data_IF_567953157141
#
_entry.id   IF_567953157141
#
_cell.length_a   1.000
_cell.length_b   1.000
_cell.length_c   1.000
_cell.angle_alpha   90.00
_cell.angle_beta   90.00
_cell.angle_gamma   90.00
#
_symmetry.space_group_name_H-M   'P 1'
#
loop_
_entity.id
_entity.type
_entity.pdbx_description
1 polymer ?
#
# COMPACT_ATOMS: atom_id res chain seq x y z
N UNK A 1 -16.03 25.40 -24.77
CA UNK A 1 -15.40 24.51 -23.56
C UNK A 1 -16.82 23.99 -23.20
N UNK A 2 -17.30 22.74 -23.61
CA UNK A 2 -18.31 21.65 -23.01
C UNK A 2 -18.56 21.43 -21.57
N UNK A 3 -19.58 22.00 -21.26
CA UNK A 3 -19.40 21.69 -19.64
C UNK A 3 -19.48 20.51 -19.66
N UNK A 4 -18.02 19.81 -18.70
CA UNK A 4 -17.50 18.74 -18.12
C UNK A 4 -18.85 17.68 -17.63
N UNK A 5 -19.76 16.96 -17.92
CA UNK A 5 -20.32 16.04 -17.68
C UNK A 5 -20.05 15.58 -16.20
N UNK A 6 -20.72 15.48 -15.10
CA UNK A 6 -20.78 15.46 -13.32
C UNK A 6 -20.34 13.94 -13.71
N UNK A 7 -18.91 13.72 -13.40
CA UNK A 7 -18.21 12.46 -13.74
C UNK A 7 -18.52 11.94 -12.32
N UNK A 8 -19.44 10.60 -12.30
CA UNK A 8 -19.88 10.19 -10.99
C UNK A 8 -18.29 9.19 -10.28
N UNK A 9 -17.86 8.94 -9.20
CA UNK A 9 -17.44 8.07 -8.65
C UNK A 9 -17.27 6.92 -9.53
N UNK A 10 -16.09 6.03 -9.46
CA UNK A 10 -15.59 5.51 -10.26
C UNK A 10 -16.88 4.14 -9.65
N UNK A 11 -16.77 3.03 -10.33
CA UNK A 11 -18.22 2.28 -10.36
C UNK A 11 -17.73 0.83 -9.00
N UNK A 12 -16.27 0.72 -9.12
CA UNK A 12 -15.33 -0.40 -8.72
C UNK A 12 -14.64 0.32 -7.47
N UNK A 13 -15.17 1.83 -6.90
CA UNK A 13 -14.73 2.57 -5.81
C UNK A 13 -15.87 2.70 -4.56
N UNK A 14 -17.46 2.29 -5.10
CA UNK A 14 -18.36 2.39 -4.30
C UNK A 14 -18.58 1.25 -3.35
N UNK A 15 -18.32 0.66 -3.02
CA UNK A 15 -17.90 -0.70 -2.52
C UNK A 15 -16.57 -0.31 -1.50
N UNK A 16 -16.03 0.82 -1.15
CA UNK A 16 -14.36 0.96 -0.70
C UNK A 16 -14.54 1.55 0.43
N UNK A 17 -14.85 1.41 1.44
CA UNK A 17 -15.06 2.18 2.54
C UNK A 17 -14.29 3.10 2.71
N UNK A 18 -12.67 2.56 2.85
CA UNK A 18 -12.02 3.31 3.37
C UNK A 18 -10.69 3.11 2.20
N UNK A 19 -10.47 4.72 1.17
CA UNK A 19 -8.76 4.59 0.65
C UNK A 19 -7.78 5.52 0.81
N UNK A 20 -6.69 4.91 1.22
CA UNK A 20 -5.52 5.28 2.00
C UNK A 20 -4.38 5.47 0.95
N UNK A 21 -3.65 6.09 0.53
CA UNK A 21 -2.83 6.84 -0.66
C UNK A 21 -1.36 5.89 0.47
N UNK A 22 -0.28 5.66 -0.26
CA UNK A 22 0.72 5.69 0.39
C UNK A 22 1.68 6.24 -0.73
N UNK A 23 2.24 7.33 0.19
CA UNK A 23 3.18 8.23 -1.38
C UNK A 23 5.08 7.88 -0.78
N UNK A 24 5.65 8.46 -1.48
CA UNK A 24 7.32 8.71 -0.95
C UNK A 24 7.27 9.91 -2.35
N UNK A 25 8.62 10.30 -1.27
CA UNK A 25 9.19 11.66 -2.20
C UNK A 25 10.35 10.57 -3.20
N UNK A 26 10.75 9.96 -2.85
CA UNK A 26 11.92 9.07 -3.95
C UNK A 26 11.40 7.79 -3.83
N UNK A 27 12.04 7.44 -4.43
CA UNK A 27 12.85 5.47 -4.98
C UNK A 27 13.13 5.10 -4.24
N UNK A 28 13.41 4.33 -3.57
CA UNK A 28 14.28 3.14 -2.52
C UNK A 28 13.91 3.49 -1.21
N UNK A 29 13.13 4.18 -0.40
CA UNK A 29 12.48 4.42 1.08
C UNK A 29 12.16 3.83 1.40
N UNK A 30 11.52 2.09 0.99
CA UNK A 30 10.50 1.11 1.66
C UNK A 30 9.47 1.52 1.50
N UNK A 31 8.59 2.33 0.30
CA UNK A 31 7.19 2.72 0.26
C UNK A 31 6.51 0.92 0.09
N UNK A 32 6.89 0.79 -0.55
CA UNK A 32 6.13 -0.63 -0.62
C UNK A 32 6.47 -1.76 0.19
N UNK A 33 7.41 -1.53 1.05
CA UNK A 33 7.24 -2.69 2.14
C UNK A 33 6.49 -2.03 3.49
N UNK A 34 6.16 -1.10 3.45
CA UNK A 34 5.33 -0.40 4.28
C UNK A 34 4.18 -0.45 4.27
N UNK A 35 3.69 -0.13 2.76
CA UNK A 35 2.08 -0.75 2.42
C UNK A 35 2.08 -2.30 2.38
N UNK A 36 2.73 -3.34 2.01
CA UNK A 36 2.69 -5.02 2.22
C UNK A 36 2.32 -4.53 4.00
N UNK A 37 3.16 -4.06 5.21
CA UNK A 37 2.91 -4.59 6.37
C UNK A 37 1.71 -3.36 6.84
N UNK A 38 1.56 -2.67 6.30
CA UNK A 38 0.21 -2.25 6.58
C UNK A 38 -0.89 -2.94 5.96
N UNK A 39 -1.11 -3.08 4.83
CA UNK A 39 -1.95 -4.28 4.09
C UNK A 39 -2.12 -5.46 5.15
N UNK A 40 -1.07 -6.42 5.99
CA UNK A 40 -1.15 -7.72 6.58
C UNK A 40 -1.83 -7.19 8.15
N UNK A 41 -1.02 -6.03 8.62
CA UNK A 41 -2.01 -5.65 9.57
C UNK A 41 -2.99 -5.49 9.72
N UNK A 42 -4.13 -5.06 8.99
CA UNK A 42 -5.39 -4.82 8.63
C UNK A 42 -5.95 -5.80 8.41
N UNK A 43 -5.52 -6.87 7.62
CA UNK A 43 -6.16 -8.00 7.36
C UNK A 43 -5.80 -9.04 8.54
N UNK A 44 -4.92 -9.03 9.79
CA UNK A 44 -4.99 -9.42 10.65
C UNK A 44 -5.25 -8.95 11.85
N UNK A 45 -6.30 -7.63 11.56
CA UNK A 45 -6.86 -7.24 12.61
C UNK A 45 -8.16 -6.94 12.04
N UNK A 46 -8.44 -8.64 11.09
CA UNK A 46 -9.93 -8.59 10.63
C UNK A 46 -10.55 -8.07 9.41
N UNK A 47 -10.01 -7.16 8.44
CA UNK A 47 -10.67 -6.03 7.61
C UNK A 47 -10.01 -6.56 5.96
N UNK A 48 -11.01 -6.36 5.35
CA UNK A 48 -11.19 -6.82 4.09
C UNK A 48 -10.32 -5.81 3.65
N UNK A 49 -9.02 -5.97 2.73
CA UNK A 49 -8.16 -4.94 2.67
C UNK A 49 -8.12 -5.57 1.05
N UNK A 50 -7.77 -4.80 0.32
CA UNK A 50 -6.76 -4.48 -1.46
C UNK A 50 -5.96 -3.69 -1.34
N UNK A 51 -5.44 -3.93 -2.21
CA UNK A 51 -3.64 -3.23 -2.35
C UNK A 51 -4.00 -3.21 -3.64
N UNK A 52 -3.59 -1.75 -4.62
CA UNK A 52 -3.39 -1.60 -5.78
C UNK A 52 -1.79 -0.81 -5.81
N UNK A 53 -1.29 -1.50 -6.80
CA UNK A 53 -0.04 -1.17 -7.35
C UNK A 53 0.29 -0.36 -7.82
N UNK A 54 0.61 1.23 -8.56
CA UNK A 54 0.01 1.55 -9.98
C UNK A 54 2.16 2.07 -10.01
N UNK A 55 2.96 1.38 -9.08
CA UNK A 55 4.61 1.96 -9.41
C UNK A 55 4.87 1.38 -10.34
N UNK A 56 4.77 1.66 -11.37
CA UNK A 56 4.73 1.68 -12.93
C UNK A 56 6.65 1.01 -13.37
N UNK A 57 7.39 1.95 -12.20
CA UNK A 57 8.66 1.85 -12.49
C UNK A 57 9.90 0.73 -11.87
N UNK A 58 9.15 0.02 -10.98
CA UNK A 58 9.32 -1.13 -10.64
C UNK A 58 8.44 -1.58 -9.88
N UNK A 59 7.21 -2.47 -10.10
CA UNK A 59 6.28 -2.95 -9.37
C UNK A 59 7.52 -4.07 -8.43
N UNK A 60 6.78 -3.98 -7.12
CA UNK A 60 7.35 -4.83 -6.59
C UNK A 60 5.78 -5.65 -5.23
N UNK A 61 5.31 -5.34 -5.19
CA UNK A 61 4.07 -5.81 -4.32
C UNK A 61 3.41 -7.07 -4.91
N UNK A 62 3.83 -7.62 -6.25
CA UNK A 62 3.45 -8.89 -6.74
C UNK A 62 4.76 -10.08 -5.73
N UNK A 63 5.61 -9.33 -5.93
CA UNK A 63 7.09 -10.06 -5.57
C UNK A 63 6.90 -10.36 -4.16
N UNK A 64 6.41 -8.99 -3.04
CA UNK A 64 6.21 -8.97 -1.83
C UNK A 64 5.35 -9.71 -1.09
N UNK A 65 4.25 -10.13 -2.07
CA UNK A 65 2.98 -10.96 -2.02
C UNK A 65 3.15 -12.22 -2.05
N UNK A 66 4.30 -12.73 -2.98
CA UNK A 66 4.34 -14.42 -3.41
C UNK A 66 3.65 -14.73 -4.75
N UNK A 67 3.60 -13.75 -4.97
CA UNK A 67 2.29 -13.61 -6.59
C UNK A 67 2.59 -13.53 -7.52
N UNK A 68 3.77 -13.48 -7.61
CA UNK A 68 4.21 -12.91 -9.40
C UNK A 68 3.86 -13.66 -10.65
N UNK A 69 3.81 -14.90 -10.30
CA UNK A 69 3.90 -15.38 -11.35
C UNK A 69 1.63 -15.83 -11.79
N UNK A 70 0.96 -15.45 -10.69
CA UNK A 70 -0.40 -15.23 -11.16
C UNK A 70 -0.66 -14.53 -11.89
N UNK A 71 -1.64 -14.32 -12.60
CA UNK A 71 -2.14 -13.37 -13.59
C UNK A 71 -3.52 -13.03 -13.54
N UNK A 72 -4.40 -11.23 -14.00
CA UNK A 72 -5.47 -10.83 -13.71
C UNK A 72 -5.91 -12.07 -15.00
N UNK A 73 -7.33 -11.91 -14.10
CA UNK A 73 -8.36 -12.64 -14.72
C UNK A 73 -9.45 -11.41 -15.08
N UNK A 74 -10.38 -11.42 -16.58
CA UNK A 74 -11.27 -10.72 -16.40
C UNK A 74 -12.78 -11.42 -16.72
N UNK A 75 -13.82 -10.87 -15.56
CA UNK A 75 -14.98 -11.29 -15.53
C UNK A 75 -15.71 -10.49 -16.53
N UNK A 76 -17.13 -10.54 -16.34
CA UNK A 76 -18.47 -9.96 -17.09
C UNK A 76 -18.58 -8.81 -16.49
N UNK A 77 -17.97 -8.35 -15.30
CA UNK A 77 -18.35 -7.10 -14.12
C UNK A 77 -16.75 -6.32 -13.70
N UNK A 78 -16.09 -6.57 -14.83
CA UNK A 78 -14.36 -6.23 -14.46
C UNK A 78 -13.21 -6.79 -14.21
N UNK A 79 -11.69 -6.81 -14.01
CA UNK A 79 -10.82 -6.83 -13.64
C UNK A 79 -10.84 -7.69 -11.95
N UNK A 80 -10.59 -9.11 -12.21
CA UNK A 80 -10.50 -9.64 -10.73
C UNK A 80 -8.95 -9.38 -10.19
N UNK A 81 -8.92 -9.09 -9.30
CA UNK A 81 -7.87 -8.82 -8.17
C UNK A 81 -7.11 -10.22 -8.18
N UNK A 82 -6.16 -10.29 -7.79
CA UNK A 82 -5.64 -11.87 -7.24
C UNK A 82 -5.57 -11.41 -6.39
N UNK A 83 -6.25 -12.67 -5.62
CA UNK A 83 -6.26 -12.84 -4.43
C UNK A 83 -5.35 -13.75 -3.80
N UNK A 84 -4.22 -13.25 -2.87
CA UNK A 84 -3.42 -13.02 -1.82
C UNK A 84 -3.43 -14.37 -0.74
N UNK A 85 -4.78 -13.44 -0.22
CA UNK A 85 -4.89 -14.25 1.11
C UNK A 85 -6.75 -14.45 1.49
N UNK A 86 -7.08 -15.82 1.61
CA UNK A 86 -8.37 -15.67 2.01
C UNK A 86 -8.69 -16.39 3.22
N UNK A 87 -10.25 -15.56 3.70
CA UNK A 87 -10.35 -16.00 5.47
C UNK A 87 -10.83 -17.79 5.42
N UNK A 88 -11.44 -18.15 4.48
CA UNK A 88 -11.92 -19.43 4.01
C UNK A 88 -10.61 -20.02 4.46
N UNK A 89 -9.55 -19.43 3.96
CA UNK A 89 -8.72 -20.79 4.32
C UNK A 89 -7.67 -20.76 5.59
N UNK A 90 -8.41 -20.07 6.23
CA UNK A 90 -8.00 -19.78 7.80
C UNK A 90 -8.32 -21.49 8.83
N UNK A 91 -7.42 -22.27 9.17
CA UNK A 91 -7.38 -23.20 9.51
C UNK A 91 -8.06 -23.55 11.24
N UNK A 92 -7.50 -21.79 11.67
CA UNK A 92 -7.88 -21.46 13.25
C UNK A 92 -9.13 -21.07 13.32
N UNK A 93 -10.40 -21.12 13.81
CA UNK A 93 -11.58 -20.52 13.95
C UNK A 93 -11.37 -19.32 14.76
N UNK A 94 -10.05 -19.51 15.83
CA UNK A 94 -9.98 -18.74 16.86
C UNK A 94 -9.50 -17.37 16.26
N UNK A 95 -8.45 -17.32 15.19
CA UNK A 95 -7.76 -16.10 13.99
C UNK A 95 -8.69 -15.63 13.36
N UNK A 96 -9.60 -14.52 13.48
CA UNK A 96 -10.88 -13.99 12.19
C UNK A 96 -9.96 -12.67 11.66
N UNK A 97 -9.55 -13.36 10.49
CA UNK A 97 -8.62 -12.17 9.75
C UNK A 97 -9.71 -12.10 8.45
N UNK A 98 -9.23 -11.00 7.99
CA UNK A 98 -9.33 -10.28 6.40
C UNK A 98 -9.54 -11.23 5.64
N UNK A 99 -9.91 -10.60 3.91
CA UNK A 99 -9.71 -10.95 2.77
C UNK A 99 -8.08 -10.14 2.24
N UNK A 100 -7.68 -10.16 1.76
CA UNK A 100 -6.58 -10.10 0.57
C UNK A 100 -6.34 -10.03 -0.28
N UNK A 101 -6.33 -9.00 -1.31
CA UNK A 101 -6.20 -8.82 -2.46
C UNK A 101 -5.53 -7.93 -3.57
N UNK A 102 -4.76 -8.19 -4.88
CA UNK A 102 -3.75 -7.27 -5.08
C UNK A 102 -4.07 -7.02 -6.68
N UNK A 103 -4.26 -6.02 -7.22
CA UNK A 103 -4.28 -5.38 -8.14
C UNK A 103 -2.95 -4.67 -9.02
N UNK A 104 -2.15 -5.04 -9.64
CA UNK A 104 -0.54 -4.79 -9.75
C UNK A 104 -0.43 -4.81 -11.11
N UNK A 105 0.10 -3.53 -12.07
CA UNK A 105 0.83 -3.32 -12.90
C UNK A 105 1.79 -4.48 -13.62
N UNK A 106 2.49 -4.85 -12.37
CA UNK A 106 3.18 -6.19 -12.84
C UNK A 106 2.61 -7.45 -13.50
N UNK A 107 1.56 -7.50 -12.82
CA UNK A 107 1.00 -8.76 -13.68
C UNK A 107 0.73 -8.84 -15.19
N UNK A 108 0.23 -7.50 -16.15
CA UNK A 108 0.21 -7.28 -17.04
C UNK A 108 1.57 -6.98 -17.76
N UNK A 109 2.80 -7.17 -17.21
CA UNK A 109 3.85 -6.94 -17.80
C UNK A 109 4.58 -8.18 -17.51
N UNK A 110 4.31 -9.25 -18.39
CA UNK A 110 4.51 -10.58 -19.11
C UNK A 110 5.88 -10.91 -19.08
N UNK A 111 6.99 -9.99 -18.68
CA UNK A 111 8.27 -10.52 -18.41
C UNK A 111 9.24 -9.28 -17.55
N UNK A 112 9.75 -9.61 -15.95
CA UNK A 112 10.11 -8.63 -15.73
C UNK A 112 11.72 -8.15 -16.11
N UNK A 113 12.09 -9.03 -17.33
CA UNK A 113 13.21 -8.63 -18.11
C UNK A 113 13.05 -7.56 -19.59
N UNK A 114 11.95 -7.55 -20.00
CA UNK A 114 11.40 -6.84 -20.73
C UNK A 114 10.44 -5.59 -20.14
N UNK A 115 11.88 -4.31 -20.55
CA UNK A 115 11.43 -3.16 -20.25
C UNK A 115 10.78 -2.73 -21.21
N UNK A 116 9.72 -2.40 -20.71
CA UNK A 116 8.08 -2.53 -21.33
C UNK A 116 8.20 -0.91 -20.85
N UNK A 117 8.63 0.21 -21.95
CA UNK A 117 8.93 1.75 -22.14
C UNK A 117 6.68 2.33 -22.15
N UNK A 118 6.29 2.07 -21.44
CA UNK A 118 5.13 2.76 -20.95
C UNK A 118 4.79 4.18 -21.03
N UNK A 119 4.92 4.97 -22.33
CA UNK A 119 4.33 6.49 -22.32
C UNK A 119 3.39 7.09 -21.17
N UNK A 120 4.06 8.00 -20.82
CA UNK A 120 2.71 9.36 -19.98
C UNK A 120 1.29 8.89 -20.19
N UNK A 121 0.97 9.08 -21.23
CA UNK A 121 -0.55 9.05 -21.40
C UNK A 121 -1.30 7.29 -21.51
N UNK A 122 -0.32 6.78 -22.30
CA UNK A 122 -0.54 4.89 -21.68
C UNK A 122 -0.91 4.80 -19.92
N UNK A 123 0.06 5.46 -19.00
CA UNK A 123 0.41 5.43 -17.78
C UNK A 123 -0.68 5.29 -16.90
N UNK A 124 -1.55 6.73 -17.21
CA UNK A 124 -2.64 7.19 -16.98
C UNK A 124 -3.85 6.56 -17.74
N UNK A 125 -3.87 6.20 -18.46
CA UNK A 125 -5.29 5.38 -19.35
C UNK A 125 -5.16 4.05 -18.27
N UNK A 126 -4.35 3.52 -17.81
CA UNK A 126 -4.38 1.94 -16.56
C UNK A 126 -4.52 2.47 -15.43
N UNK A 127 -4.03 3.72 -15.02
CA UNK A 127 -4.79 3.85 -13.49
C UNK A 127 -6.14 4.03 -13.62
N UNK A 128 -6.76 4.92 -14.47
CA UNK A 128 -8.22 5.30 -14.78
C UNK A 128 -8.90 3.66 -14.90
N UNK A 129 -7.91 3.04 -15.80
CA UNK A 129 -9.05 1.46 -15.81
C UNK A 129 -9.02 0.88 -14.17
N UNK A 130 -7.93 0.95 -13.77
CA UNK A 130 -7.61 0.20 -12.54
C UNK A 130 -8.88 0.74 -11.68
N UNK A 131 -8.79 1.97 -11.77
CA UNK A 131 -9.38 2.57 -10.66
C UNK A 131 -11.14 2.47 -10.87
N UNK A 132 -11.46 1.81 -12.10
CA UNK A 132 -13.00 2.13 -12.62
C UNK A 132 -13.35 0.48 -12.92
N UNK A 133 -12.25 -0.13 -13.50
CA UNK A 133 -13.15 -1.67 -14.32
C UNK A 133 -12.08 -2.63 -12.92
N UNK A 134 -11.63 -2.29 -11.78
CA UNK A 134 -11.36 -3.16 -10.63
C UNK A 134 -12.17 -4.02 -10.14
N UNK A 135 -12.56 -4.71 -9.51
CA UNK A 135 -14.08 -5.44 -9.06
C UNK A 135 -12.97 -5.87 -7.34
N UNK A 136 -12.85 -4.27 -6.89
CA UNK A 136 -12.48 -4.62 -5.27
C UNK A 136 -13.31 -5.09 -4.33
N UNK A 137 -15.04 -5.29 -4.66
CA UNK A 137 -15.83 -6.05 -3.63
C UNK A 137 -15.99 -7.73 -3.93
N UNK A 138 -15.26 -8.27 -3.19
CA UNK A 138 -15.53 -9.51 -3.27
C UNK A 138 -16.70 -10.43 -4.14
N UNK A 139 -16.33 -11.08 -4.73
CA UNK A 139 -16.85 -12.82 -5.60
C UNK A 139 -18.40 -12.61 -5.67
N UNK A 140 -18.96 -13.81 -5.44
CA UNK A 140 -20.28 -14.38 -5.73
C UNK A 140 -21.24 -13.67 -4.65
N UNK A 141 -20.89 -13.08 -3.42
CA UNK A 141 -21.13 -12.61 -2.71
C UNK A 141 -21.16 -10.60 -2.26
N UNK A 142 -20.95 -10.48 -3.18
CA UNK A 142 -20.52 -8.71 -2.98
C UNK A 142 -20.49 -8.45 -1.97
N UNK A 143 -18.96 -8.99 -1.23
CA UNK A 143 -18.73 -8.68 0.36
C UNK A 143 -17.72 -6.89 0.59
N UNK A 144 -18.37 -5.68 0.90
CA UNK A 144 -17.72 -4.82 0.91
C UNK A 144 -15.94 -5.02 1.04
N UNK A 145 -15.42 -3.91 0.53
CA UNK A 145 -13.94 -3.43 0.91
C UNK A 145 -13.86 -3.23 2.09
N UNK A 146 -12.91 -2.99 3.10
CA UNK A 146 -13.07 -2.48 4.32
C UNK A 146 -11.92 -1.09 3.74
N UNK A 147 -11.04 -1.52 3.45
CA UNK A 147 -9.54 -0.59 3.13
C UNK A 147 -9.20 -0.66 1.47
N UNK A 148 -8.48 0.13 1.17
CA UNK A 148 -8.13 0.12 -0.39
C UNK A 148 -6.73 1.04 -0.28
N UNK A 149 -6.01 0.22 -0.49
CA UNK A 149 -4.29 1.04 0.12
C UNK A 149 -3.80 1.47 -1.17
N UNK A 150 -3.35 2.25 -1.94
CA UNK A 150 -2.41 2.71 -3.51
C UNK A 150 -1.12 2.62 -2.57
N UNK A 151 -0.02 2.13 -3.34
CA UNK A 151 0.80 2.05 -3.76
C UNK A 151 1.68 2.98 -4.94
N UNK A 152 1.37 4.33 -4.77
CA UNK A 152 1.98 5.15 -5.69
C UNK A 152 3.27 5.22 -6.41
N UNK A 153 3.51 5.66 -7.19
CA UNK A 153 5.26 5.73 -7.76
C UNK A 153 5.75 6.78 -6.79
N UNK A 154 7.04 6.81 -6.97
CA UNK A 154 7.52 8.09 -5.74
C UNK A 154 7.83 9.59 -6.48
N UNK A 155 7.72 10.67 -5.69
CA UNK A 155 7.88 11.79 -6.43
C UNK A 155 7.10 12.05 -7.09
N UNK A 156 6.60 13.44 -6.96
CA UNK A 156 5.34 14.52 -7.48
C UNK A 156 5.20 14.05 -9.25
N UNK A 157 4.71 13.07 -10.23
CA UNK A 157 4.97 12.69 -11.05
C UNK A 157 3.24 13.27 -12.10
N UNK A 158 2.88 12.64 -13.08
CA UNK A 158 2.08 12.93 -13.93
C UNK A 158 0.84 11.38 -13.38
N UNK A 159 1.64 10.97 -12.87
CA UNK A 159 0.90 9.57 -12.40
C UNK A 159 0.24 9.90 -11.21
N UNK A 160 0.53 11.08 -10.31
CA UNK A 160 -0.05 11.61 -9.07
C UNK A 160 -1.45 12.38 -9.01
N UNK A 161 -1.06 13.90 -10.33
CA UNK A 161 -2.18 13.85 -10.48
C UNK A 161 -3.21 13.08 -11.24
N UNK A 162 -2.56 12.28 -12.33
CA UNK A 162 -3.94 11.06 -12.72
C UNK A 162 -4.76 10.29 -11.65
N UNK A 163 -4.12 9.92 -10.17
CA UNK A 163 -4.69 9.71 -8.97
C UNK A 163 -5.24 10.43 -8.55
N UNK A 164 -4.91 11.73 -8.61
CA UNK A 164 -5.70 13.17 -7.93
C UNK A 164 -7.03 13.26 -8.60
N UNK A 165 -7.48 12.88 -9.93
CA UNK A 165 -8.00 13.38 -10.77
C UNK A 165 -9.02 12.60 -10.53
N UNK A 166 -8.83 11.07 -10.62
CA UNK A 166 -10.08 9.96 -10.43
C UNK A 166 -10.41 9.79 -9.22
N UNK A 167 -9.73 9.75 -8.03
CA UNK A 167 -9.77 9.96 -6.82
C UNK A 167 -10.92 11.18 -6.21
N UNK A 168 -10.56 12.49 -7.04
CA UNK A 168 -11.20 13.55 -6.13
C UNK A 168 -13.00 13.12 -6.01
N UNK A 169 -13.13 12.37 -6.85
CA UNK A 169 -14.99 11.96 -7.01
C UNK A 169 -14.64 10.91 -5.87
N UNK A 170 -14.07 9.97 -5.65
CA UNK A 170 -14.20 9.18 -4.37
C UNK A 170 -13.60 9.37 -3.13
N UNK A 171 -13.13 11.02 -2.92
CA UNK A 171 -12.96 11.23 -1.30
C UNK A 171 -12.12 10.31 -0.21
N UNK A 172 -10.73 9.91 -0.93
CA UNK A 172 -10.04 9.28 0.06
C UNK A 172 -9.53 9.77 1.60
N UNK A 173 -9.50 8.64 2.13
CA UNK A 173 -9.40 9.26 4.21
C UNK A 173 -8.16 9.96 3.52
N UNK A 174 -7.32 9.56 3.02
CA UNK A 174 -5.78 10.60 3.06
C UNK A 174 -4.50 10.16 2.84
N UNK A 175 -3.52 10.29 3.06
CA UNK A 175 -2.16 9.57 2.48
C UNK A 175 -1.46 9.76 4.02
N UNK A 176 -1.00 8.49 3.74
CA UNK A 176 0.78 8.33 4.76
C UNK A 176 1.89 8.67 3.76
N UNK A 177 2.58 9.05 4.31
CA UNK A 177 3.50 9.46 3.99
C UNK A 177 5.04 8.85 4.47
N UNK A 178 5.93 7.75 3.61
CA UNK A 178 6.61 7.55 3.82
C UNK A 178 8.40 7.82 3.37
N UNK A 179 9.26 8.15 4.74
CA UNK A 179 10.63 8.56 4.66
C UNK A 179 11.36 7.74 5.22
N UNK A 180 12.56 8.18 4.91
CA UNK A 180 13.94 7.48 5.59
C UNK A 180 14.31 8.95 6.66
N UNK A 181 14.68 8.53 7.42
CA UNK A 181 15.51 9.55 8.46
C UNK A 181 16.62 10.91 7.88
N UNK A 182 17.32 10.24 6.92
CA UNK A 182 18.45 11.07 6.04
C UNK A 182 17.42 11.70 4.97
N UNK A 183 16.61 11.32 4.40
CA UNK A 183 15.46 11.53 3.69
C UNK A 183 14.54 13.29 4.23
N UNK A 184 14.49 12.75 5.10
CA UNK A 184 13.60 13.86 5.78
C UNK A 184 13.63 15.55 5.64
N UNK A 185 14.51 15.72 5.76
CA UNK A 185 14.93 17.15 5.32
C UNK A 185 15.08 17.38 3.66
N UNK A 186 14.62 16.80 3.05
CA UNK A 186 15.02 16.87 1.72
C UNK A 186 13.47 17.76 0.77
N UNK A 187 13.71 18.03 0.05
CA UNK A 187 12.59 18.97 -0.71
C UNK A 187 11.45 18.01 -1.58
N UNK A 188 11.98 16.92 -1.54
CA UNK A 188 11.18 15.66 -2.07
C UNK A 188 10.40 15.17 -0.95
N UNK A 189 10.33 15.23 0.44
CA UNK A 189 9.19 14.57 1.25
C UNK A 189 7.85 16.32 1.16
N UNK A 190 8.79 17.65 0.91
CA UNK A 190 8.04 18.47 1.03
C UNK A 190 7.35 18.66 -0.17
N UNK A 191 7.77 18.42 -1.34
CA UNK A 191 6.80 18.63 -2.29
C UNK A 191 5.88 17.42 -2.13
N UNK A 192 5.79 16.33 -1.80
CA UNK A 192 4.67 14.87 -1.74
C UNK A 192 3.62 16.08 -0.34
N UNK A 193 4.07 16.08 0.61
CA UNK A 193 3.13 16.97 1.29
C UNK A 193 2.25 18.08 0.82
N UNK A 194 2.90 19.10 -0.03
CA UNK A 194 2.30 20.37 -0.59
C UNK A 194 1.59 19.92 -2.00
N UNK A 195 2.17 18.52 -2.40
CA UNK A 195 0.94 18.18 -3.47
C UNK A 195 -0.44 17.23 -2.62
N UNK A 196 -0.52 16.82 -1.49
CA UNK A 196 -1.37 17.01 -0.74
C UNK A 196 -2.15 17.73 -0.33
N UNK A 197 -1.89 18.97 0.06
CA UNK A 197 -2.98 20.40 -0.05
C UNK A 197 -3.36 20.87 -1.08
N UNK A 198 -2.10 20.37 -1.95
CA UNK A 198 -2.66 21.01 -3.67
C UNK A 198 -4.17 20.20 -4.04
N UNK A 199 -4.28 19.25 -3.77
CA UNK A 199 -5.27 18.42 -4.32
C UNK A 199 -6.69 17.92 -3.03
N UNK A 200 -6.16 18.78 -1.85
CA UNK A 200 -7.10 18.37 -1.23
C UNK A 200 -7.18 16.97 -0.35
N UNK A 201 -6.15 16.49 -0.22
CA UNK A 201 -5.85 15.11 0.46
C UNK A 201 -5.73 15.63 1.81
N UNK A 202 -6.40 14.73 2.55
CA UNK A 202 -5.86 14.52 4.29
C UNK A 202 -4.48 13.96 4.23
N UNK A 203 -3.22 14.73 5.13
CA UNK A 203 -1.76 13.87 5.74
C UNK A 203 -2.45 13.25 7.17
N UNK A 204 -2.80 11.72 6.53
CA UNK A 204 -2.66 11.02 7.74
C UNK A 204 -1.66 10.64 9.00
N UNK A 205 -0.42 10.92 8.74
CA UNK A 205 0.92 11.06 9.01
C UNK A 205 1.89 10.80 8.22
N UNK A 206 3.37 10.81 9.28
CA UNK A 206 4.40 10.03 8.34
C UNK A 206 4.71 8.86 8.96
N UNK A 207 5.49 8.15 8.56
CA UNK A 207 5.86 6.94 8.87
C UNK A 207 7.79 7.61 8.37
N UNK A 208 8.64 6.89 9.44
CA UNK A 208 9.82 6.98 9.43
C UNK A 208 10.51 5.42 9.26
N UNK A 209 11.01 5.25 8.09
CA UNK A 209 10.99 3.67 8.07
C UNK A 209 12.70 3.76 7.44
N UNK A 210 13.27 2.47 7.94
CA UNK A 210 14.83 2.51 7.72
C UNK A 210 14.99 3.25 9.11
N UNK A 211 14.11 3.38 10.18
CA UNK A 211 14.74 4.14 11.44
C UNK A 211 15.16 3.01 12.29
N UNK A 212 16.46 2.51 12.97
CA UNK A 212 16.85 1.64 13.67
C UNK A 212 16.96 0.28 12.72
N UNK A 213 17.77 -0.32 13.49
CA UNK A 213 17.92 -1.96 12.45
C UNK A 213 17.73 -3.06 13.80
N UNK A 214 16.69 -3.90 13.75
CA UNK A 214 16.42 -4.99 14.70
C UNK A 214 18.01 -6.07 14.78
N UNK A 215 18.65 -6.06 15.87
CA UNK A 215 19.67 -7.40 15.31
C UNK A 215 18.75 -8.59 15.64
N UNK A 216 19.23 -9.51 14.92
CA UNK A 216 17.99 -11.18 14.89
C UNK A 216 18.81 -11.92 16.16
N UNK A 217 19.92 -11.70 16.25
CA UNK A 217 20.68 -12.12 17.65
C UNK A 217 20.29 -11.90 19.09
N UNK A 218 19.61 -10.89 19.44
CA UNK A 218 19.91 -9.99 20.76
C UNK A 218 18.59 -8.80 20.54
N UNK A 219 17.93 -9.06 19.67
CA UNK A 219 16.44 -7.96 19.68
C UNK A 219 16.69 -6.67 19.96
N UNK A 220 17.66 -6.18 20.14
CA UNK A 220 18.40 -4.91 20.23
C UNK A 220 18.46 -3.60 19.04
N UNK A 221 17.45 -2.56 19.26
CA UNK A 221 17.42 -2.18 18.01
C UNK A 221 18.64 -1.31 18.08
N UNK A 222 19.46 -1.17 17.21
CA UNK A 222 20.48 0.31 16.92
C UNK A 222 20.31 1.02 15.55
N UNK A 223 19.99 2.18 16.48
CA UNK A 223 20.35 3.12 14.88
C UNK A 223 21.70 2.97 14.32
N UNK A 224 21.61 2.67 13.30
CA UNK A 224 22.84 2.54 12.00
C UNK A 224 22.45 3.94 10.67
N UNK A 225 21.81 4.92 11.36
CA UNK A 225 21.52 6.09 10.48
C UNK A 225 20.95 6.97 11.74
N UNK A 226 21.05 7.95 11.31
CA UNK A 226 20.72 9.05 11.70
C UNK A 226 19.10 8.78 12.34
N UNK A 227 18.05 9.29 12.90
CA UNK A 227 16.95 8.79 13.41
C UNK A 227 16.25 10.38 14.07
N UNK A 228 14.80 10.18 13.55
CA UNK A 228 13.96 11.62 14.19
C UNK A 228 13.61 12.42 13.14
N UNK A 229 14.45 12.38 12.22
CA UNK A 229 13.76 13.62 11.21
C UNK A 229 12.33 13.46 10.51
N UNK A 230 12.12 12.46 10.78
CA UNK A 230 10.30 12.05 10.42
C UNK A 230 9.90 13.27 11.45
N UNK A 231 9.83 12.69 12.64
CA UNK A 231 9.05 13.12 13.42
C UNK A 231 9.37 14.84 14.29
N UNK A 232 10.41 15.35 13.33
CA UNK A 232 10.73 16.59 13.83
C UNK A 232 10.33 17.16 12.11
N UNK A 233 10.14 16.89 11.38
CA UNK A 233 9.26 17.10 10.03
C UNK A 233 8.05 17.38 10.07
N UNK A 234 7.23 16.00 10.98
CA UNK A 234 5.79 16.40 11.50
C UNK A 234 6.10 17.44 12.79
N UNK A 235 6.66 17.74 13.28
CA UNK A 235 6.69 18.76 14.12
C UNK A 235 6.50 20.24 13.76
N UNK A 236 7.54 20.10 12.37
CA UNK A 236 7.69 21.32 12.00
C UNK A 236 6.15 21.79 10.95
N UNK A 237 5.46 20.75 10.46
CA UNK A 237 4.61 21.28 9.69
C UNK A 237 3.03 20.68 9.99
N UNK A 238 3.16 20.72 11.40
CA UNK A 238 2.18 20.27 12.19
C UNK A 238 1.30 18.97 11.61
N UNK A 239 2.24 18.27 11.51
CA UNK A 239 1.18 16.57 11.10
C UNK A 239 1.56 15.66 11.96
N UNK A 240 0.71 14.69 11.38
CA UNK A 240 0.93 13.63 12.83
C UNK A 240 1.69 12.58 12.43
N UNK A 241 2.72 12.27 13.40
CA UNK A 241 3.79 11.36 13.64
C UNK A 241 3.43 9.71 13.52
N UNK A 242 3.04 9.15 12.90
CA UNK A 242 2.95 7.53 13.02
C UNK A 242 3.96 6.83 13.87
N UNK A 243 4.87 6.67 13.02
CA UNK A 243 6.24 5.91 14.15
C UNK A 243 7.26 5.54 13.13
N UNK A 244 8.60 5.19 13.85
CA UNK A 244 9.50 4.14 13.12
C UNK A 244 9.05 3.07 12.68
N UNK A 245 9.86 2.65 11.54
CA UNK A 245 9.79 1.31 10.86
C UNK A 245 11.53 0.88 11.10
N UNK A 246 12.15 0.25 11.89
CA UNK A 246 13.50 -0.08 11.94
C UNK A 246 13.38 -1.49 10.55
N UNK A 247 15.17 -1.36 10.31
CA UNK A 247 14.90 -2.66 9.39
C UNK A 247 15.43 -4.08 10.24
N UNK A 248 14.57 -4.65 10.02
CA UNK A 248 14.46 -5.90 10.29
C UNK A 248 15.11 -6.89 9.00
N UNK A 249 15.91 -7.48 9.06
CA UNK A 249 16.90 -8.40 8.44
C UNK A 249 15.29 -9.74 8.06
N UNK A 250 14.94 -10.39 9.26
CA UNK A 250 13.83 -11.07 9.20
C UNK A 250 12.55 -11.17 8.22
N UNK A 251 12.23 -9.70 8.10
CA UNK A 251 11.03 -9.72 7.45
C UNK A 251 11.76 -9.99 6.00
N UNK A 252 12.40 -8.87 5.27
CA UNK A 252 13.22 -9.46 4.19
C UNK A 252 13.51 -10.90 3.57
N UNK A 253 13.88 -11.34 4.88
CA UNK A 253 14.10 -13.09 4.20
C UNK A 253 12.75 -13.73 4.00
N UNK A 254 11.80 -13.60 4.78
CA UNK A 254 10.45 -14.14 4.73
C UNK A 254 9.51 -13.84 3.01
N UNK A 255 9.63 -12.60 2.67
CA UNK A 255 9.60 -11.86 1.52
C UNK A 255 10.43 -12.50 0.59
N UNK A 256 11.95 -13.14 0.23
CA UNK A 256 12.70 -13.65 -0.57
C UNK A 256 12.17 -15.37 -0.38
N UNK A 257 11.90 -16.13 0.72
CA UNK A 257 11.41 -16.92 0.88
C UNK A 257 9.98 -17.49 -0.06
N UNK A 258 9.31 -16.97 -0.49
CA UNK A 258 8.41 -16.96 -0.63
C UNK A 258 7.90 -17.56 -2.55
N UNK A 259 9.26 -17.42 -2.91
CA UNK A 259 9.19 -18.31 -4.40
C UNK A 259 9.87 -19.51 -4.28
N UNK A 260 10.55 -20.10 -2.77
CA UNK A 260 11.23 -21.24 -3.19
C UNK A 260 10.12 -22.54 -2.87
N UNK A 261 10.16 -23.85 -3.86
CA UNK A 261 9.35 -24.94 -3.69
C UNK A 261 10.02 -25.59 -3.00
N UNK A 262 10.48 -25.35 -2.19
CA UNK A 262 11.33 -25.96 -0.76
C UNK A 262 10.51 -25.49 0.70
N UNK A 263 9.64 -24.60 0.41
CA UNK A 263 8.53 -24.37 1.12
C UNK A 263 7.41 -25.09 0.68
N UNK A 264 6.88 -26.38 1.57
CA UNK A 264 5.95 -27.07 1.24
C UNK A 264 4.76 -26.84 1.51
N UNK A 265 4.27 -25.66 1.07
CA UNK A 265 2.98 -25.04 1.00
C UNK A 265 2.75 -24.50 2.82
N UNK A 266 3.80 -24.73 3.33
CA UNK A 266 3.00 -24.90 4.75
C UNK A 266 3.13 -23.35 5.68
N UNK A 267 3.18 -22.19 5.56
CA UNK A 267 3.29 -21.13 6.18
C UNK A 267 3.20 -19.83 4.72
N UNK A 268 2.25 -19.30 4.72
CA UNK A 268 1.81 -17.49 3.55
C UNK A 268 2.85 -16.60 4.65
N UNK A 269 2.63 -15.44 3.82
CA UNK A 269 3.45 -14.44 4.46
C UNK A 269 2.83 -14.18 5.63
N UNK A 270 1.46 -14.16 5.49
CA UNK A 270 0.48 -13.65 6.56
C UNK A 270 0.94 -14.27 7.91
N UNK A 271 1.02 -15.87 8.15
CA UNK A 271 1.06 -16.64 8.82
C UNK A 271 2.75 -15.93 9.45
N UNK A 272 3.65 -15.82 8.74
CA UNK A 272 5.20 -15.34 8.67
C UNK A 272 5.35 -14.69 9.47
N UNK A 273 4.66 -13.36 9.04
CA UNK A 273 4.41 -12.02 9.87
C UNK A 273 3.66 -11.91 11.17
N UNK A 274 2.81 -12.87 11.76
CA UNK A 274 2.47 -13.20 12.86
C UNK A 274 3.65 -13.14 13.87
N UNK A 275 4.57 -13.65 13.53
CA UNK A 275 5.46 -14.07 14.60
C UNK A 275 6.89 -12.90 13.89
N UNK A 276 6.88 -12.26 13.49
CA UNK A 276 7.40 -10.67 13.04
C UNK A 276 7.17 -9.84 14.02
N UNK A 277 8.93 -9.19 14.57
CA UNK A 277 8.76 -8.20 15.19
C UNK A 277 8.22 -6.96 14.81
N UNK A 278 8.66 -6.84 13.56
CA UNK A 278 7.61 -5.49 12.71
C UNK A 278 6.26 -5.38 13.09
N UNK A 279 5.24 -6.97 13.46
CA UNK A 279 4.18 -6.60 13.53
C UNK A 279 3.67 -5.57 14.75
N UNK A 280 4.43 -5.69 15.77
CA UNK A 280 4.07 -5.08 17.28
C UNK A 280 3.91 -3.68 16.85
N UNK A 281 5.07 -3.21 15.97
CA UNK A 281 5.88 -1.89 15.90
C UNK A 281 4.53 -1.08 14.75
N UNK A 282 4.12 -2.09 13.45
CA UNK A 282 3.09 -1.52 12.78
C UNK A 282 1.38 -1.79 12.85
N UNK A 283 1.04 -2.27 13.75
CA UNK A 283 0.10 -2.46 14.80
C UNK A 283 -0.23 -0.99 15.33
N UNK A 284 0.65 -0.69 15.91
CA UNK A 284 0.77 0.98 16.62
C UNK A 284 0.56 1.96 15.66
N UNK A 285 1.26 1.85 14.60
CA UNK A 285 1.14 2.99 13.37
C UNK A 285 -0.05 2.82 12.96
N UNK A 286 -0.86 1.35 12.69
CA UNK A 286 -2.09 1.13 11.98
C UNK A 286 -2.93 2.20 13.10
N UNK A 287 -2.86 1.46 14.34
CA UNK A 287 -3.65 2.08 15.52
C UNK A 287 -4.20 3.37 15.37
N UNK A 288 -2.72 4.17 15.36
CA UNK A 288 -3.17 5.72 14.80
C UNK A 288 -3.83 6.12 14.03
N UNK A 289 -3.89 5.71 12.73
CA UNK A 289 -4.31 6.15 11.47
C UNK A 289 -5.89 5.75 11.68
N UNK A 290 -6.39 4.46 12.46
CA UNK A 290 -7.63 4.23 12.58
C UNK A 290 -8.26 5.02 13.65
N UNK A 291 -7.36 5.19 14.83
CA UNK A 291 -8.25 6.44 15.59
C UNK A 291 -8.81 7.51 15.23
N UNK A 292 -7.98 8.03 13.91
CA UNK A 292 -8.47 9.11 13.30
C UNK A 292 -9.91 9.32 12.81
N UNK A 293 -10.80 8.26 13.18
CA UNK A 293 -12.38 8.28 13.23
C UNK A 293 -13.06 8.35 11.51
N UNK A 294 -12.09 8.63 10.70
CA UNK A 294 -12.14 8.96 9.40
C UNK A 294 -13.81 8.44 9.32
N UNK A 295 -15.24 8.85 9.20
CA UNK A 295 -16.63 8.33 8.55
C UNK A 295 -16.21 7.23 7.04
N UNK A 296 -16.68 5.94 7.29
CA UNK A 296 -16.64 5.27 5.74
C UNK A 296 -17.11 5.93 4.73
N UNK A 297 -17.37 5.93 3.80
CA UNK A 297 -17.38 6.57 2.64
C UNK A 297 -18.80 6.66 2.34
N UNK A 298 -19.24 4.93 2.62
CA UNK A 298 -20.91 4.68 2.66
C UNK A 298 -21.67 3.77 3.90
#
# INVERSE_FOLDING_TARGET
MDPAEPQESPKSLLNVKHIILILSGKGGVGKSSVTTQTALTLVNKGFNTGVLDIDLTGPSLPRMFGVETKQVHQSSAGWVPVSVYNNGQEKDEQKKRGNLSLMSLGFLIGNRNSSVVWRGPKKTAMIRQFLKDVVWSGGENNVPLDYLLIDTPPGTSDEHIAIAEELRWANPDGAIIVTTPQQVATADVRKEINFCKKVNFDVLGVVENMSGFICPHCSECTNIFLSGGGKELSENLDLKFLGNVPIDPSFVEMIEMQDNEQNDGKKKLIDLYDDCELKEIMEGIVDKVLEQQHPPRF
#
